data_IF_460755434839
#
_entry.id   IF_460755434839
#
_cell.length_a   1.000
_cell.length_b   1.000
_cell.length_c   1.000
_cell.angle_alpha   90.00
_cell.angle_beta   90.00
_cell.angle_gamma   90.00
#
_symmetry.space_group_name_H-M   'P 1'
#
loop_
_entity.id
_entity.type
_entity.pdbx_description
1 polymer ?
#
# COMPACT_ATOMS: atom_id res chain seq x y z
N UNK A 1 3.72 10.79 -8.92
CA UNK A 1 3.95 9.99 -8.17
C UNK A 1 3.73 8.96 -7.88
N UNK A 2 4.47 7.99 -7.59
CA UNK A 2 4.00 6.25 -6.87
C UNK A 2 4.94 6.32 -5.54
N UNK A 3 4.01 5.59 -4.89
CA UNK A 3 4.81 4.91 -3.44
C UNK A 3 4.09 3.10 -3.53
N UNK A 4 5.54 2.57 -2.77
CA UNK A 4 4.94 1.43 -2.42
C UNK A 4 4.73 1.27 -1.06
N UNK A 5 4.04 -0.19 -0.53
CA UNK A 5 3.68 -0.20 0.51
C UNK A 5 3.70 -1.67 0.41
N UNK A 6 4.48 -2.17 1.54
CA UNK A 6 3.94 -3.66 2.39
C UNK A 6 2.86 -4.36 3.25
N UNK A 7 2.32 -5.09 3.56
CA UNK A 7 1.23 -5.11 4.63
C UNK A 7 2.24 -6.72 5.36
N UNK A 8 2.52 -6.58 6.69
CA UNK A 8 3.28 -7.14 7.29
C UNK A 8 2.57 -8.15 7.97
N UNK A 9 3.03 -9.16 8.56
CA UNK A 9 2.36 -10.57 9.43
C UNK A 9 0.94 -9.96 10.29
N UNK A 10 0.97 -8.60 11.07
CA UNK A 10 -0.06 -8.15 11.63
C UNK A 10 -0.99 -7.83 10.63
N UNK A 11 -0.80 -7.61 9.77
CA UNK A 11 -2.17 -6.96 8.83
C UNK A 11 -1.90 -4.80 8.88
N UNK A 12 -0.40 -4.95 9.56
CA UNK A 12 -0.22 -3.24 8.93
C UNK A 12 0.35 -3.35 7.66
N UNK A 13 0.12 -2.08 7.45
CA UNK A 13 0.75 -1.45 6.33
C UNK A 13 2.08 -0.90 6.61
N UNK A 14 3.12 -0.79 5.65
CA UNK A 14 4.59 -0.44 6.17
C UNK A 14 4.80 0.48 4.81
N UNK A 15 5.29 1.46 4.97
CA UNK A 15 5.19 2.68 3.64
C UNK A 15 7.00 3.27 4.25
N UNK A 16 7.76 3.48 3.53
CA UNK A 16 8.91 4.69 3.74
C UNK A 16 8.39 5.43 4.31
N UNK A 17 9.18 6.37 4.95
CA UNK A 17 8.46 7.60 5.83
C UNK A 17 8.58 8.89 4.73
N UNK A 18 7.74 9.91 4.63
CA UNK A 18 7.43 11.14 3.94
C UNK A 18 9.44 12.07 4.30
N UNK A 19 9.72 12.22 2.75
CA UNK A 19 11.03 13.03 2.65
C UNK A 19 10.50 14.20 2.31
N UNK A 20 11.58 14.73 2.01
CA UNK A 20 11.62 16.09 1.21
C UNK A 20 11.77 15.80 -0.08
N UNK A 21 12.22 14.59 -0.67
CA UNK A 21 12.24 14.07 -1.71
C UNK A 21 11.11 13.33 -2.42
N UNK A 22 10.30 12.77 -1.55
CA UNK A 22 8.98 12.16 -1.84
C UNK A 22 7.74 13.29 -1.73
N UNK A 23 7.26 13.84 -2.83
CA UNK A 23 6.02 14.99 -2.42
C UNK A 23 5.40 14.12 -1.75
N UNK A 24 4.84 14.11 -0.64
CA UNK A 24 3.75 13.52 -0.01
C UNK A 24 2.32 13.66 -0.80
N UNK A 25 2.76 13.26 -1.65
CA UNK A 25 1.54 13.92 -2.56
C UNK A 25 -0.35 13.16 -2.39
N UNK A 26 -1.21 14.32 -2.67
CA UNK A 26 -2.91 13.37 -1.81
C UNK A 26 -3.17 12.36 -1.81
N UNK A 27 -2.38 11.59 -2.82
CA UNK A 27 -2.94 9.89 -3.47
C UNK A 27 -2.17 8.90 -2.01
N UNK A 28 -0.47 9.26 -1.42
CA UNK A 28 -0.41 9.09 -0.60
C UNK A 28 -1.22 9.56 1.17
N UNK A 29 -1.64 10.89 1.09
CA UNK A 29 -2.28 10.98 2.53
C UNK A 29 -3.56 10.55 2.62
N UNK A 30 -4.31 10.29 1.29
CA UNK A 30 -5.58 9.05 0.63
C UNK A 30 -5.42 8.46 1.24
N UNK A 31 -4.35 7.63 0.99
CA UNK A 31 -4.67 5.80 1.15
C UNK A 31 -4.03 6.21 2.29
N UNK A 32 -3.54 6.81 3.56
CA UNK A 32 -3.27 6.63 4.88
C UNK A 32 -4.51 6.85 5.87
N UNK A 33 -5.27 7.94 5.08
CA UNK A 33 -6.67 8.43 5.90
C UNK A 33 -7.59 7.60 5.71
N UNK A 34 -7.69 6.25 4.30
CA UNK A 34 -8.62 5.25 3.91
C UNK A 34 -7.93 4.03 5.61
N UNK A 35 -7.00 3.84 5.12
CA UNK A 35 -6.06 3.05 6.00
C UNK A 35 -6.53 2.97 7.73
N UNK A 36 -6.70 4.45 8.04
CA UNK A 36 -6.85 5.21 9.19
C UNK A 36 -8.59 4.70 9.65
N UNK A 37 -8.96 4.82 8.46
CA UNK A 37 -10.53 4.70 8.51
C UNK A 37 -11.12 3.03 8.71
N UNK A 38 -10.01 2.41 8.24
CA UNK A 38 -10.55 1.22 8.01
C UNK A 38 -10.35 0.40 9.55
N UNK A 39 -9.31 0.92 10.61
CA UNK A 39 -8.64 1.08 11.39
C UNK A 39 -7.48 -0.35 11.16
N UNK A 40 -6.90 0.00 10.13
CA UNK A 40 -5.36 -0.31 9.89
C UNK A 40 -4.31 0.10 10.43
N UNK A 41 -3.40 -0.23 11.26
CA UNK A 41 -2.12 0.54 11.87
C UNK A 41 -1.52 0.36 10.61
N UNK A 42 -0.51 1.70 10.41
CA UNK A 42 0.16 2.13 9.13
C UNK A 42 1.42 2.43 9.82
N UNK A 43 2.70 2.14 9.89
CA UNK A 43 3.90 2.48 10.38
C UNK A 43 4.84 2.74 8.93
N UNK A 44 5.28 4.03 9.36
CA UNK A 44 5.98 4.72 8.28
C UNK A 44 7.89 4.13 9.06
N UNK A 45 8.56 3.16 7.92
CA UNK A 45 9.78 3.14 7.98
C UNK A 45 10.22 2.20 6.79
N UNK A 46 11.39 2.36 6.71
CA UNK A 46 12.47 1.71 4.99
C UNK A 46 11.67 0.13 5.34
N UNK A 47 11.46 0.01 4.46
CA UNK A 47 11.94 -1.63 4.14
C UNK A 47 12.62 -2.21 2.51
N UNK A 48 12.97 -3.33 3.10
CA UNK A 48 13.91 -3.98 1.82
C UNK A 48 13.33 -4.39 0.83
N UNK A 49 13.97 -4.85 -0.34
CA UNK A 49 13.69 -5.48 -1.41
C UNK A 49 13.24 -6.94 -0.84
N UNK A 50 14.19 -7.46 -0.43
CA UNK A 50 13.57 -8.73 0.58
C UNK A 50 12.50 -9.16 1.28
N UNK A 51 12.29 -7.77 2.13
CA UNK A 51 11.26 -7.58 2.71
C UNK A 51 9.63 -7.64 1.76
N UNK A 52 9.53 -6.91 0.80
CA UNK A 52 8.28 -7.04 0.26
C UNK A 52 8.24 -8.35 -0.60
N UNK A 53 9.04 -8.77 -1.07
CA UNK A 53 9.46 -10.51 -1.03
C UNK A 53 9.05 -11.41 -0.80
N UNK A 54 9.01 -11.27 0.70
CA UNK A 54 8.51 -11.87 2.00
C UNK A 54 7.19 -11.46 2.88
N UNK A 55 6.82 -10.46 2.70
CA UNK A 55 5.85 -10.00 2.90
C UNK A 55 4.46 -10.98 2.20
N UNK A 56 3.20 -11.12 3.45
CA UNK A 56 2.08 -11.29 3.09
C UNK A 56 1.20 -10.76 2.12
N UNK A 57 1.76 -9.21 1.73
CA UNK A 57 0.68 -8.60 0.70
C UNK A 57 1.97 -7.09 -0.05
N UNK A 58 1.83 -6.55 -0.92
CA UNK A 58 2.46 -5.68 -1.56
C UNK A 58 1.52 -4.93 -2.29
N UNK A 59 1.70 -3.76 -2.49
CA UNK A 59 0.98 -2.87 -2.98
C UNK A 59 1.36 -1.33 -3.31
N UNK A 60 1.17 -1.05 -4.22
CA UNK A 60 1.82 0.56 -4.91
C UNK A 60 0.31 1.39 -4.91
N UNK A 61 0.26 3.07 -4.95
CA UNK A 61 -0.38 4.00 -5.38
C UNK A 61 -0.12 4.61 -6.07
N UNK A 62 -0.97 4.95 -6.77
CA UNK A 62 -0.65 6.36 -7.77
C UNK A 62 -1.52 7.15 -7.93
N UNK A 63 -1.59 8.17 -8.73
CA UNK A 63 -2.92 9.41 -9.08
C UNK A 63 -3.73 8.48 -10.17
N UNK A 64 -2.67 7.57 -11.21
CA UNK A 64 -3.57 7.20 -12.22
C UNK A 64 -4.60 5.22 -11.63
N UNK A 65 -3.79 4.85 -11.01
CA UNK A 65 -4.04 3.56 -10.41
C UNK A 65 -4.79 3.82 -9.12
N UNK A 66 -4.96 4.66 -8.57
CA UNK A 66 -4.95 4.52 -6.78
C UNK A 66 -4.48 3.26 -6.13
N UNK A 67 -4.88 2.40 -5.82
CA UNK A 67 -4.43 1.20 -5.27
C UNK A 67 -4.47 -0.19 -6.05
N UNK A 68 -2.88 -0.37 -6.38
CA UNK A 68 -2.84 -1.53 -7.03
C UNK A 68 -2.27 -2.64 -6.85
N UNK A 69 -2.66 -3.83 -6.22
CA UNK A 69 -1.89 -4.74 -5.73
C UNK A 69 -0.70 -5.91 -6.38
N UNK A 70 0.11 -5.41 -5.79
CA UNK A 70 1.23 -6.17 -6.63
C UNK A 70 1.11 -8.12 -5.95
N UNK A 71 1.63 -8.64 -7.29
CA UNK A 71 1.21 -10.48 -6.82
C UNK A 71 2.64 -10.97 -7.24
N UNK A 72 3.60 -10.02 -7.68
CA UNK A 72 5.16 -10.88 -7.81
C UNK A 72 6.07 -9.58 -8.18
N UNK A 73 7.01 -9.94 -7.67
CA UNK A 73 8.04 -8.51 -7.34
C UNK A 73 9.23 -9.73 -8.11
N UNK A 74 10.39 -9.17 -8.95
CA UNK A 74 11.19 -10.24 -9.31
C UNK A 74 11.47 -11.50 -10.08
N UNK A 75 10.32 -12.03 -10.45
CA UNK A 75 9.65 -13.33 -10.64
C UNK A 75 9.66 -14.03 -9.19
N UNK A 76 9.38 -13.44 -8.36
CA UNK A 76 8.90 -13.80 -6.83
C UNK A 76 7.57 -14.25 -6.95
N UNK A 77 6.59 -15.30 -6.14
CA UNK A 77 5.21 -14.82 -6.14
C UNK A 77 5.04 -14.15 -4.49
N UNK A 78 4.24 -12.92 -4.83
CA UNK A 78 3.93 -12.22 -3.32
C UNK A 78 2.64 -13.14 -2.56
N UNK A 79 3.01 -13.46 -1.22
CA UNK A 79 1.96 -14.71 -1.09
C UNK A 79 1.04 -15.46 -1.54
N UNK A 80 0.03 -15.47 -1.94
CA UNK A 80 -0.91 -16.35 -2.52
C UNK A 80 -0.65 -16.16 -4.00
N UNK A 81 -0.41 -15.14 -4.24
CA UNK A 81 -0.06 -14.97 -5.81
C UNK A 81 -1.16 -14.36 -6.47
N UNK A 82 -2.33 -14.09 -5.57
CA UNK A 82 -3.51 -13.35 -6.08
C UNK A 82 -3.19 -11.89 -5.20
N UNK A 83 -4.08 -10.62 -5.45
CA UNK A 83 -4.53 -9.71 -5.13
C UNK A 83 -4.82 -10.16 -3.29
N UNK A 84 -4.14 -9.53 -2.21
CA UNK A 84 -4.21 -9.95 -0.91
C UNK A 84 -5.44 -8.56 0.11
N UNK A 85 -6.03 -9.48 0.90
CA UNK A 85 -7.30 -8.87 1.68
C UNK A 85 -7.00 -7.37 1.86
N UNK A 86 -5.80 -6.73 2.84
CA UNK A 86 -6.03 -5.82 2.95
C UNK A 86 -5.81 -4.75 1.80
N UNK A 87 -4.93 -5.09 0.48
CA UNK A 87 -5.06 -4.27 -0.55
C UNK A 87 -6.47 -4.10 -0.81
N UNK A 88 -6.99 -4.92 -0.99
CA UNK A 88 -8.51 -4.89 -1.84
C UNK A 88 -9.27 -4.36 -1.00
N UNK A 89 -9.06 -4.25 0.25
CA UNK A 89 -9.81 -3.15 1.38
C UNK A 89 -9.71 -1.56 1.07
N UNK A 90 -8.22 -1.87 1.06
CA UNK A 90 -7.99 -0.67 0.93
C UNK A 90 -8.32 -0.31 -0.51
N UNK A 91 -8.78 -0.36 -1.17
CA UNK A 91 -8.51 -0.39 -2.84
C UNK A 91 -9.99 0.20 -2.62
N UNK A 92 -11.12 -0.77 -2.53
CA UNK A 92 -12.59 -0.16 -2.36
C UNK A 92 -12.96 1.16 -1.68
N UNK A 93 -12.04 1.37 -0.19
CA UNK A 93 -11.97 2.87 0.48
C UNK A 93 -11.80 3.76 -0.23
N UNK A 94 -10.45 3.61 -0.72
CA UNK A 94 -9.97 4.86 -1.82
C UNK A 94 -10.99 4.99 -2.93
N UNK A 95 -11.50 3.90 -3.78
CA UNK A 95 -12.40 4.37 -4.73
C UNK A 95 -13.59 4.97 -4.62
N UNK A 96 -14.05 4.43 -3.25
CA UNK A 96 -15.03 5.43 -2.57
C UNK A 96 -14.85 6.44 -2.36
N UNK A 97 -13.97 6.66 -1.30
CA UNK A 97 -13.23 8.27 -1.69
C UNK A 97 -13.30 8.85 -2.41
N UNK A 98 -12.90 8.44 -3.59
CA UNK A 98 -12.37 9.51 -4.99
C UNK A 98 -14.10 9.69 -5.57
N UNK A 99 -15.30 8.85 -5.64
CA UNK A 99 -16.60 8.77 -6.21
C UNK A 99 -17.14 9.62 -5.28
N UNK A 100 -16.39 10.31 -3.87
CA UNK A 100 -17.60 11.37 -3.19
C UNK A 100 -16.75 13.14 -3.51
N UNK A 101 -15.58 12.54 -3.77
CA UNK A 101 -14.79 13.86 -4.33
C UNK A 101 -14.24 14.60 -4.79
#
# INVERSE_FOLDING_TARGET
SSNAWIVDETGAIVTHPKTNRILGGITRQTAIACAEELQIKVIERPFTLEEAKAAPEVFITSATSFVMPVISVDGVRIGSGKPGPVAMRLREAYKARAARG
#
